data_IF_271801321561
#
_entry.id   IF_271801321561
#
_cell.length_a   1.000
_cell.length_b   1.000
_cell.length_c   1.000
_cell.angle_alpha   90.00
_cell.angle_beta   90.00
_cell.angle_gamma   90.00
#
_symmetry.space_group_name_H-M   'P 1'
#
loop_
_entity.id
_entity.type
_entity.pdbx_description
1 polymer ?
#
# COMPACT_ATOMS: atom_id res chain seq x y z
N UNK A 1 -12.72 -25.60 -7.62
CA UNK A 1 -11.33 -24.94 -8.23
C UNK A 1 -11.32 -25.18 -9.50
N UNK A 2 -11.14 -24.42 -10.53
CA UNK A 2 -12.02 -24.06 -11.73
C UNK A 2 -10.21 -24.63 -12.41
N UNK A 3 -10.39 -25.05 -13.67
CA UNK A 3 -9.16 -25.15 -14.11
C UNK A 3 -8.04 -23.68 -14.54
N UNK A 4 -8.91 -22.86 -14.73
CA UNK A 4 -8.18 -21.64 -15.06
C UNK A 4 -7.33 -21.04 -13.20
N UNK A 5 -8.06 -21.17 -12.02
CA UNK A 5 -7.44 -21.65 -10.97
C UNK A 5 -6.18 -22.50 -10.50
N UNK A 6 -6.42 -23.66 -11.21
CA UNK A 6 -5.62 -24.48 -10.74
C UNK A 6 -4.16 -24.10 -12.64
N UNK A 7 -4.54 -23.33 -12.70
CA UNK A 7 -2.98 -23.25 -14.18
C UNK A 7 -2.31 -21.90 -13.53
N UNK A 8 -3.20 -21.30 -12.85
CA UNK A 8 -2.74 -20.40 -11.92
C UNK A 8 -1.52 -20.49 -11.27
N UNK A 9 -2.10 -21.59 -10.35
CA UNK A 9 -1.58 -21.93 -9.08
C UNK A 9 0.03 -22.86 -9.46
N UNK A 10 -0.02 -23.63 -10.82
CA UNK A 10 0.36 -24.18 -11.38
C UNK A 10 1.83 -23.66 -11.61
N UNK A 11 1.26 -22.30 -12.64
CA UNK A 11 2.26 -21.55 -13.17
C UNK A 11 3.06 -20.70 -12.04
N UNK A 12 1.98 -20.70 -10.99
CA UNK A 12 3.23 -20.02 -10.03
C UNK A 12 4.11 -20.30 -8.66
N UNK A 13 3.61 -21.94 -8.63
CA UNK A 13 4.26 -22.92 -8.09
C UNK A 13 6.02 -23.25 -9.30
N UNK A 14 5.79 -23.73 -10.19
CA UNK A 14 6.82 -23.97 -11.06
C UNK A 14 7.92 -22.31 -11.59
N UNK A 15 7.18 -21.19 -11.60
CA UNK A 15 8.11 -19.63 -11.43
C UNK A 15 8.79 -20.07 -9.87
N UNK A 16 8.22 -20.14 -8.98
CA UNK A 16 8.71 -20.03 -7.44
C UNK A 16 10.01 -20.76 -7.58
N UNK A 17 9.98 -22.42 -8.48
CA UNK A 17 10.89 -23.22 -8.50
C UNK A 17 12.14 -23.04 -9.60
N UNK A 18 12.02 -21.45 -10.12
CA UNK A 18 12.96 -21.20 -10.77
C UNK A 18 12.86 -21.35 -12.44
N UNK A 19 11.56 -22.15 -12.62
CA UNK A 19 11.45 -22.40 -14.59
C UNK A 19 11.11 -21.65 -15.04
N UNK A 20 11.64 -21.43 -16.46
CA UNK A 20 11.59 -19.90 -17.12
C UNK A 20 9.89 -20.32 -17.81
N UNK A 21 10.01 -19.05 -18.22
CA UNK A 21 8.17 -18.54 -18.43
C UNK A 21 7.97 -19.19 -19.47
N UNK A 22 8.67 -19.73 -20.84
CA UNK A 22 8.73 -20.42 -21.75
C UNK A 22 8.24 -21.71 -21.26
N UNK A 23 8.93 -22.74 -20.78
CA UNK A 23 8.57 -23.97 -20.49
C UNK A 23 7.32 -24.24 -19.55
N UNK A 24 7.24 -23.11 -18.39
CA UNK A 24 5.44 -23.10 -17.75
C UNK A 24 4.82 -23.00 -18.92
N UNK A 25 4.72 -21.98 -19.87
CA UNK A 25 4.05 -21.52 -20.85
C UNK A 25 2.91 -22.97 -21.84
N UNK A 26 4.27 -23.82 -22.17
CA UNK A 26 4.26 -25.06 -22.25
C UNK A 26 3.67 -26.02 -21.44
N UNK A 27 3.38 -26.04 -20.68
CA UNK A 27 3.41 -27.28 -19.28
C UNK A 27 1.83 -26.81 -19.07
N UNK A 28 1.40 -25.77 -18.95
CA UNK A 28 -0.20 -25.23 -18.81
C UNK A 28 -0.40 -24.86 -20.00
N UNK A 29 -0.02 -24.97 -21.34
CA UNK A 29 -0.87 -24.71 -22.61
C UNK A 29 -1.22 -23.31 -22.90
N UNK A 30 -0.84 -22.45 -22.03
CA UNK A 30 -0.56 -20.79 -22.27
C UNK A 30 0.19 -20.09 -22.93
N UNK A 31 -0.06 -18.69 -23.48
CA UNK A 31 0.97 -17.92 -23.80
C UNK A 31 1.64 -17.30 -23.14
N UNK A 32 3.13 -16.73 -23.54
CA UNK A 32 3.53 -16.12 -22.45
C UNK A 32 3.20 -15.52 -21.68
N UNK A 33 2.72 -14.26 -22.39
CA UNK A 33 1.81 -13.33 -21.52
C UNK A 33 0.90 -13.61 -20.69
N UNK A 34 0.18 -14.72 -21.52
CA UNK A 34 -0.72 -15.28 -20.09
C UNK A 34 -0.34 -15.60 -18.84
N UNK A 35 1.16 -16.24 -19.18
CA UNK A 35 1.74 -17.41 -17.72
C UNK A 35 2.36 -15.69 -16.90
N UNK A 36 2.69 -14.69 -17.52
CA UNK A 36 3.18 -13.74 -16.40
C UNK A 36 2.18 -13.15 -15.75
N UNK A 37 1.18 -12.67 -16.60
CA UNK A 37 -0.09 -12.59 -16.01
C UNK A 37 -0.66 -12.93 -14.26
N UNK A 38 -0.57 -14.50 -14.80
CA UNK A 38 -1.20 -15.55 -13.64
C UNK A 38 -0.18 -15.80 -12.46
N UNK A 39 0.96 -15.52 -13.04
CA UNK A 39 2.04 -15.53 -12.04
C UNK A 39 2.29 -13.99 -11.20
N UNK A 40 1.60 -12.65 -11.35
CA UNK A 40 1.19 -11.35 -11.21
C UNK A 40 0.20 -11.58 -10.29
N UNK A 41 -1.26 -12.19 -10.50
CA UNK A 41 -1.91 -12.30 -10.17
C UNK A 41 -2.09 -13.27 -8.68
N UNK A 42 -1.12 -14.40 -8.84
CA UNK A 42 -0.51 -15.21 -7.54
C UNK A 42 0.46 -14.77 -6.99
N UNK A 43 1.25 -14.07 -7.07
CA UNK A 43 2.11 -12.76 -6.15
C UNK A 43 1.26 -12.10 -5.56
N UNK A 44 0.68 -11.18 -6.25
CA UNK A 44 -0.64 -10.74 -5.59
C UNK A 44 -1.25 -10.68 -4.66
N UNK A 45 -1.85 -12.02 -5.15
CA UNK A 45 -2.91 -12.70 -4.02
C UNK A 45 -2.13 -13.47 -2.91
N UNK A 46 -0.88 -13.61 -2.47
CA UNK A 46 -0.52 -13.97 -1.58
C UNK A 46 0.56 -12.84 -1.08
N UNK A 47 0.98 -12.58 -1.67
CA UNK A 47 1.76 -11.11 -0.84
C UNK A 47 1.26 -9.91 -0.46
N UNK A 48 0.25 -9.81 -1.12
CA UNK A 48 -0.73 -8.53 -0.24
C UNK A 48 -1.35 -8.46 0.69
N UNK A 49 -1.73 -9.57 1.69
CA UNK A 49 -1.98 -9.67 2.88
C UNK A 49 -0.91 -9.45 3.68
N UNK A 50 0.31 -9.89 3.46
CA UNK A 50 1.58 -9.34 4.38
C UNK A 50 1.66 -8.28 4.48
N UNK A 51 1.82 -7.71 2.82
CA UNK A 51 2.20 -6.14 3.05
C UNK A 51 1.13 -5.03 3.31
N UNK A 52 0.08 -5.48 3.01
CA UNK A 52 -1.25 -4.88 4.01
C UNK A 52 -0.77 -4.69 5.72
N UNK A 53 -0.22 -5.97 6.34
CA UNK A 53 -0.24 -5.83 7.72
C UNK A 53 1.30 -4.85 7.66
N UNK A 54 2.14 -4.81 7.05
CA UNK A 54 3.03 -3.99 7.04
C UNK A 54 2.85 -3.00 7.30
N UNK A 55 1.95 -2.67 6.00
CA UNK A 55 2.14 -0.95 5.64
C UNK A 55 1.15 -0.79 7.17
N UNK A 56 -0.02 -1.02 7.54
CA UNK A 56 -0.55 -0.52 8.89
C UNK A 56 0.01 -0.45 10.14
N UNK A 57 0.88 -1.28 10.15
CA UNK A 57 2.19 -1.28 11.51
C UNK A 57 2.85 -0.10 11.16
N UNK A 58 3.40 0.26 10.05
CA UNK A 58 4.36 1.30 9.91
C UNK A 58 3.42 2.08 9.64
N UNK A 59 2.34 2.16 9.46
CA UNK A 59 1.31 3.79 9.39
C UNK A 59 1.12 4.36 10.81
N UNK A 60 1.42 3.45 12.00
CA UNK A 60 1.34 3.85 13.08
C UNK A 60 2.19 3.88 13.63
N UNK A 61 3.59 3.22 13.69
CA UNK A 61 4.70 3.16 14.25
C UNK A 61 6.01 3.81 13.90
N UNK A 62 5.82 4.33 12.92
CA UNK A 62 7.21 5.29 12.61
C UNK A 62 7.07 5.67 10.71
N UNK A 63 8.26 5.58 10.39
CA UNK A 63 8.91 6.71 8.79
C UNK A 63 8.35 5.31 7.36
N UNK A 64 7.28 5.73 7.29
CA UNK A 64 6.49 5.11 5.91
C UNK A 64 7.38 5.36 4.76
N UNK A 65 8.06 6.38 4.87
CA UNK A 65 8.57 6.69 3.67
C UNK A 65 10.28 5.62 3.30
N UNK A 66 10.74 5.61 4.51
CA UNK A 66 12.05 4.26 4.83
C UNK A 66 11.29 3.26 4.59
N UNK A 67 10.15 2.54 5.01
CA UNK A 67 9.93 1.54 4.39
C UNK A 67 9.97 1.28 3.30
N UNK A 68 9.01 2.06 2.15
CA UNK A 68 8.44 2.27 1.02
C UNK A 68 9.71 2.08 0.03
N UNK A 69 10.59 2.92 0.77
CA UNK A 69 12.07 3.05 -0.39
C UNK A 69 12.93 2.11 -0.41
N UNK A 70 12.92 1.26 0.87
CA UNK A 70 13.48 -0.25 0.84
C UNK A 70 12.70 -1.36 0.27
N UNK A 71 11.64 -1.39 -0.26
CA UNK A 71 11.18 -2.14 -0.76
C UNK A 71 11.21 -2.88 -2.27
N UNK A 72 11.06 -3.93 -1.89
CA UNK A 72 11.70 -4.93 -3.45
C UNK A 72 10.84 -3.87 -4.95
N UNK A 73 11.09 -3.32 -5.96
CA UNK A 73 10.39 -3.29 -7.27
C UNK A 73 9.13 -4.16 -7.38
N UNK A 74 9.14 -5.54 -6.96
CA UNK A 74 7.77 -6.54 -6.97
C UNK A 74 6.83 -5.89 -6.06
N UNK A 75 7.04 -5.70 -4.90
CA UNK A 75 6.43 -5.18 -3.68
C UNK A 75 6.36 -3.71 -3.77
N UNK A 76 6.55 -2.94 -4.47
CA UNK A 76 6.03 -1.45 -5.06
C UNK A 76 5.19 -1.00 -6.25
N UNK A 77 4.96 -2.53 -7.21
CA UNK A 77 4.55 -2.46 -8.36
C UNK A 77 3.21 -3.17 -7.57
N UNK A 78 3.30 -3.98 -7.23
CA UNK A 78 1.76 -4.31 -6.12
C UNK A 78 1.26 -3.48 -5.67
N UNK A 79 1.77 -2.97 -4.80
CA UNK A 79 1.24 -1.67 -3.53
C UNK A 79 0.57 -0.98 -4.58
N UNK A 80 1.45 -0.55 -6.28
CA UNK A 80 1.04 0.36 -6.94
C UNK A 80 -0.28 0.21 -7.83
N UNK A 81 -0.10 -1.14 -8.27
CA UNK A 81 -1.77 -2.29 -8.82
C UNK A 81 -2.75 -1.78 -7.97
N UNK A 82 -2.22 -2.62 -6.33
CA UNK A 82 -3.58 -2.16 -5.77
C UNK A 82 -3.81 -0.86 -5.10
N UNK A 83 -3.68 -0.10 -5.48
CA UNK A 83 -4.14 1.56 -5.26
C UNK A 83 -4.46 2.06 -6.42
N UNK A 84 -4.51 1.70 -7.80
CA UNK A 84 -4.01 2.08 -8.93
C UNK A 84 -3.42 3.25 -9.22
N UNK A 85 -2.52 3.36 -8.54
CA UNK A 85 -1.52 4.46 -8.67
C UNK A 85 -0.71 4.39 -10.18
N UNK A 86 0.00 5.66 -10.51
CA UNK A 86 0.48 5.57 -11.85
C UNK A 86 2.20 5.48 -11.48
N UNK A 87 2.84 5.23 -12.77
CA UNK A 87 4.51 5.49 -12.30
C UNK A 87 4.64 4.37 -12.73
N UNK A 88 6.27 4.37 -14.19
CA UNK A 88 6.48 3.56 -14.66
C UNK A 88 7.40 3.40 -14.61
N UNK A 89 8.44 4.19 -13.66
CA UNK A 89 9.90 3.88 -13.15
C UNK A 89 9.64 3.35 -11.43
N UNK A 90 10.97 2.88 -10.54
CA UNK A 90 10.88 2.88 -9.29
C UNK A 90 10.37 3.99 -8.46
N UNK A 91 11.36 5.14 -9.45
CA UNK A 91 11.16 6.31 -8.34
C UNK A 91 9.93 7.24 -8.23
N UNK A 92 8.97 7.03 -9.43
CA UNK A 92 7.63 7.60 -10.10
C UNK A 92 6.45 6.49 -8.98
N UNK A 93 6.66 5.24 -8.97
CA UNK A 93 5.86 4.85 -8.27
C UNK A 93 5.85 4.67 -6.69
N UNK A 94 7.34 4.76 -6.20
CA UNK A 94 7.61 5.22 -4.91
C UNK A 94 6.90 6.48 -4.63
N UNK A 95 7.39 7.69 -5.43
CA UNK A 95 6.32 9.00 -5.31
C UNK A 95 4.62 8.98 -5.17
N UNK A 96 4.33 8.46 -6.32
CA UNK A 96 3.02 8.22 -6.16
C UNK A 96 1.93 7.32 -4.99
N UNK A 97 3.28 6.36 -4.50
CA UNK A 97 2.72 5.68 -3.24
C UNK A 97 3.13 6.79 -2.05
N UNK A 98 4.03 7.22 -1.67
CA UNK A 98 4.38 8.11 -0.81
C UNK A 98 3.14 9.48 -1.17
N UNK A 99 2.58 10.21 -2.00
CA UNK A 99 1.99 10.70 -1.82
C UNK A 99 0.74 10.69 -1.59
N UNK A 100 -0.23 9.10 -2.09
CA UNK A 100 -1.38 8.53 -1.73
C UNK A 100 -1.38 8.34 -0.23
N UNK A 101 -0.25 7.62 0.41
CA UNK A 101 -0.31 7.72 1.08
C UNK A 101 -0.28 8.87 2.67
N UNK A 102 0.51 9.78 2.25
CA UNK A 102 0.59 10.94 2.96
C UNK A 102 -0.46 11.68 3.89
N UNK A 103 -1.32 11.56 3.99
CA UNK A 103 -2.28 11.95 4.55
C UNK A 103 -2.99 10.77 5.74
N UNK A 104 -2.73 9.75 5.03
CA UNK A 104 -3.66 8.37 6.31
C UNK A 104 -2.39 8.23 7.15
N UNK A 105 -0.09 8.33 6.81
CA UNK A 105 0.12 8.62 7.60
C UNK A 105 -0.02 9.45 8.31
N UNK A 106 -0.48 10.53 8.43
CA UNK A 106 -0.03 11.51 9.36
C UNK A 106 -0.87 11.21 10.51
N UNK A 107 -2.32 10.57 9.76
CA UNK A 107 -3.76 10.50 10.67
C UNK A 107 -3.15 9.04 11.25
N UNK A 108 -2.90 8.42 10.89
CA UNK A 108 -2.23 6.92 11.38
C UNK A 108 -3.45 6.02 10.82
N UNK A 109 -4.23 6.20 9.92
CA UNK A 109 -5.08 5.21 9.54
C UNK A 109 -4.77 4.52 8.12
N UNK A 110 -5.47 3.10 7.87
CA UNK A 110 -5.35 2.53 6.70
C UNK A 110 -6.58 2.68 6.13
N UNK A 111 -6.35 3.32 4.33
CA UNK A 111 -6.89 3.81 3.54
C UNK A 111 -8.51 2.56 3.00
N UNK A 112 -8.34 1.27 3.16
CA UNK A 112 -9.03 0.03 3.05
C UNK A 112 -10.54 0.06 4.28
N UNK A 113 -11.65 0.03 3.69
CA UNK A 113 -12.59 0.16 4.76
C UNK A 113 -12.63 1.45 5.71
N UNK A 114 -12.15 2.45 5.32
CA UNK A 114 -11.89 3.70 6.19
C UNK A 114 -13.37 4.41 5.95
N UNK A 115 -14.33 4.16 7.17
CA UNK A 115 -15.18 5.10 7.09
C UNK A 115 -15.10 6.82 8.05
N UNK A 116 -16.08 7.61 8.02
CA UNK A 116 -16.20 9.24 8.05
C UNK A 116 -15.89 9.17 10.17
N UNK A 117 -16.49 7.96 10.10
CA UNK A 117 -16.50 7.80 12.15
C UNK A 117 -14.93 7.44 12.28
N UNK A 118 -13.96 6.53 11.73
CA UNK A 118 -12.67 6.22 12.05
C UNK A 118 -11.97 7.96 11.30
N UNK A 119 -11.86 8.38 10.56
CA UNK A 119 -11.50 9.25 10.05
C UNK A 119 -11.11 10.60 11.36
N UNK A 120 -12.92 10.78 12.07
CA UNK A 120 -12.91 11.40 12.73
C UNK A 120 -12.47 11.22 14.12
N UNK A 121 -12.56 10.05 14.57
CA UNK A 121 -12.07 9.30 15.45
C UNK A 121 -10.09 9.80 15.69
N UNK A 122 -9.53 9.16 14.43
CA UNK A 122 -7.81 9.51 14.19
C UNK A 122 -7.79 10.53 14.74
N UNK A 123 -8.05 11.61 13.84
CA UNK A 123 -8.37 12.87 14.09
C UNK A 123 -8.49 13.71 15.16
N UNK A 124 -9.10 13.36 15.80
CA UNK A 124 -9.52 13.70 17.99
C UNK A 124 -8.40 12.85 18.65
N UNK A 125 -7.61 11.70 18.49
CA UNK A 125 -6.39 11.11 18.83
C UNK A 125 -5.41 11.78 18.58
N UNK A 126 -5.10 12.08 17.20
CA UNK A 126 -4.00 12.94 16.72
C UNK A 126 -3.95 14.60 17.08
N UNK A 127 -5.11 15.29 16.99
CA UNK A 127 -5.15 16.64 17.62
C UNK A 127 -4.70 17.01 18.64
N UNK A 128 -5.30 15.48 20.07
CA UNK A 128 -4.62 16.11 20.70
C UNK A 128 -3.05 15.74 21.67
N UNK A 129 -2.59 14.66 20.80
CA UNK A 129 -1.44 14.51 20.49
C UNK A 129 -0.39 15.79 20.45
N UNK A 130 -0.90 16.33 19.08
CA UNK A 130 0.04 17.51 18.29
C UNK A 130 -0.40 19.18 18.96
N UNK A 131 -1.44 19.16 19.63
CA UNK A 131 -2.24 20.47 20.25
C UNK A 131 -1.38 21.14 20.85
N UNK A 132 -0.75 22.46 20.58
CA UNK A 132 0.53 23.31 21.25
C UNK A 132 -0.13 23.64 22.57
N UNK A 133 -1.73 24.04 22.50
CA UNK A 133 -2.23 24.03 23.86
C UNK A 133 -1.92 22.98 25.46
N UNK A 134 -2.30 21.74 24.52
CA UNK A 134 -2.14 20.65 25.60
C UNK A 134 -0.55 20.29 25.61
N UNK A 135 0.13 20.72 24.57
CA UNK A 135 1.46 20.34 24.70
C UNK A 135 2.30 20.89 24.66
N UNK A 136 2.68 21.76 25.61
CA UNK A 136 3.35 22.96 25.56
C UNK A 136 4.76 22.70 25.63
N UNK A 137 5.20 21.47 25.32
CA UNK A 137 7.05 21.16 24.61
C UNK A 137 7.19 20.81 23.51
N UNK A 138 5.92 21.16 22.79
CA UNK A 138 6.07 21.12 21.21
C UNK A 138 6.00 22.92 20.66
N UNK A 139 6.39 22.87 19.47
CA UNK A 139 6.40 23.83 18.73
C UNK A 139 5.30 24.73 18.79
N UNK A 140 5.39 26.21 19.56
CA UNK A 140 4.17 27.00 19.09
C UNK A 140 3.42 27.25 17.83
N UNK A 141 4.02 27.04 17.12
CA UNK A 141 4.17 27.43 16.06
C UNK A 141 2.43 26.82 15.18
N UNK A 142 2.58 25.37 16.08
CA UNK A 142 1.29 24.71 16.03
C UNK A 142 1.56 23.62 14.74
N UNK A 143 2.71 23.88 13.28
CA UNK A 143 2.26 23.25 12.33
C UNK A 143 1.85 21.86 12.00
N UNK A 144 2.80 21.12 13.31
CA UNK A 144 2.24 19.44 13.33
C UNK A 144 0.35 19.34 13.65
N UNK A 145 -0.06 20.15 14.28
CA UNK A 145 -1.67 20.09 13.93
C UNK A 145 -2.22 20.50 12.65
N UNK A 146 -1.36 21.61 12.10
CA UNK A 146 -2.23 22.01 11.13
C UNK A 146 -2.41 20.68 10.24
N UNK A 147 -0.78 20.26 10.06
CA UNK A 147 -0.99 18.82 9.23
C UNK A 147 -1.79 18.09 8.90
N UNK A 148 -2.06 17.52 10.53
CA UNK A 148 -2.89 17.01 10.94
C UNK A 148 -4.26 17.45 10.43
N UNK A 149 -4.49 18.32 10.63
CA UNK A 149 -6.13 19.28 10.78
C UNK A 149 -6.19 18.76 9.32
N UNK A 150 -5.21 19.43 8.03
CA UNK A 150 -5.38 19.46 6.68
C UNK A 150 -5.68 17.94 5.98
N UNK A 151 -4.82 17.04 6.58
CA UNK A 151 -5.18 15.77 6.23
C UNK A 151 -6.64 15.50 6.59
N UNK A 152 -6.69 15.99 7.98
CA UNK A 152 -8.51 15.25 8.53
C UNK A 152 -9.28 16.02 7.21
N UNK A 153 -9.24 17.11 6.66
CA UNK A 153 -10.25 17.54 5.87
C UNK A 153 -10.13 16.62 4.73
N UNK A 154 -9.14 16.76 4.18
CA UNK A 154 -8.69 15.67 2.90
C UNK A 154 -9.28 14.93 2.69
N UNK A 155 -9.27 13.91 3.90
CA UNK A 155 -10.04 12.29 3.97
C UNK A 155 -11.24 12.53 3.84
N UNK A 156 -11.65 13.55 4.62
CA UNK A 156 -13.26 14.16 4.79
C UNK A 156 -13.75 14.24 3.63
N UNK A 157 -13.51 14.93 2.50
CA UNK A 157 -13.30 15.00 1.13
C UNK A 157 -13.60 14.10 0.11
N UNK A 158 -12.81 12.45 0.59
CA UNK A 158 -12.71 11.56 0.03
C UNK A 158 -13.76 10.60 0.48
N UNK A 159 -14.22 10.38 1.54
CA UNK A 159 -14.67 9.42 2.34
C UNK A 159 -16.47 10.36 2.70
N UNK A 160 -16.83 11.25 1.79
CA UNK A 160 -17.91 11.96 2.21
C UNK A 160 -19.30 11.18 2.10
#
# INVERSE_FOLDING_TARGET
MSEKEAAKQMAYEMFQRGYKTTDIAKAIKKSKSTVYKYIQEEYDLHRYPEIRAEIKNVLLQGDFEKYIRNLSFKDISLIRRRFSLWGTSKKEKIHAILEYFKSYSILGVYPEHLSRAIVKSAFRKKAKETHPDLNKHLDKSGKEFQEVYQSYQYLLMIYV
#
